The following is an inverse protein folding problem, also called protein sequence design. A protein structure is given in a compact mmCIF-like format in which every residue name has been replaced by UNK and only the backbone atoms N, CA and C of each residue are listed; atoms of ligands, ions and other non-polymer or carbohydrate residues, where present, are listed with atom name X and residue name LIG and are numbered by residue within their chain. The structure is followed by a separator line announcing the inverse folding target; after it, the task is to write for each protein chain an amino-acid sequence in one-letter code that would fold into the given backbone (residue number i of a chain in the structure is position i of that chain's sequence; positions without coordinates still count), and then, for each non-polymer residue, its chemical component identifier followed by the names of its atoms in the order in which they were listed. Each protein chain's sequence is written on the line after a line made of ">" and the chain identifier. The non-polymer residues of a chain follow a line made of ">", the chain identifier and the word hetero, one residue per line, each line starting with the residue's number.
data_IF_028895877405
#
_entry.id   IF_028895877405
#
_cell.length_a   1.000
_cell.length_b   1.000
_cell.length_c   1.000
_cell.angle_alpha   90.00
_cell.angle_beta   90.00
_cell.angle_gamma   90.00
#
_symmetry.space_group_name_H-M   'P 1'
#
loop_
_entity.id
_entity.type
_entity.pdbx_description
1 polymer ?
#
# COMPACT_ATOMS: atom_id res chain seq x y z
N UNK A 1 -6.27 -22.56 20.41
CA UNK A 1 -6.95 -21.36 19.78
C UNK A 1 -8.23 -20.64 20.55
N UNK A 2 -7.73 -19.21 21.24
CA UNK A 2 -8.62 -18.83 22.02
C UNK A 2 -10.12 -17.71 20.99
N UNK A 3 -11.61 -18.24 21.84
CA UNK A 3 -12.08 -17.99 20.83
C UNK A 3 -12.57 -16.77 21.05
N UNK A 4 -11.72 -15.97 21.44
CA UNK A 4 -12.51 -14.30 21.66
C UNK A 4 -10.81 -13.52 21.02
N UNK A 5 -10.47 -13.36 20.12
CA UNK A 5 -9.34 -12.07 19.40
C UNK A 5 -9.90 -10.85 19.92
N UNK A 6 -9.49 -10.13 20.90
CA UNK A 6 -9.84 -8.75 20.46
C UNK A 6 -9.43 -8.44 19.23
N UNK A 7 -10.55 -7.45 18.60
CA UNK A 7 -10.27 -6.64 17.61
C UNK A 7 -9.31 -5.57 17.93
N UNK A 8 -8.75 -5.36 17.33
CA UNK A 8 -7.64 -4.26 17.30
C UNK A 8 -8.35 -2.65 17.44
N UNK A 9 -7.97 -1.67 18.26
CA UNK A 9 -8.93 -0.59 18.42
C UNK A 9 -7.87 0.55 18.45
N UNK A 10 -8.10 2.15 17.37
CA UNK A 10 -7.21 2.64 17.52
C UNK A 10 -7.29 3.82 18.47
N UNK A 11 -8.37 3.78 19.28
CA UNK A 11 -9.10 4.96 20.24
C UNK A 11 -7.84 4.50 21.57
N UNK A 12 -7.57 6.25 21.44
CA UNK A 12 -6.49 6.84 22.41
C UNK A 12 -5.10 6.48 22.19
N UNK A 13 -4.69 5.43 20.85
CA UNK A 13 -3.50 5.29 20.46
C UNK A 13 -3.38 6.59 19.31
N UNK A 14 -1.39 6.75 19.45
CA UNK A 14 -0.76 7.57 18.28
C UNK A 14 -1.00 6.71 16.70
N UNK A 15 -1.75 7.35 15.86
CA UNK A 15 -1.48 6.70 14.61
C UNK A 15 -0.85 7.98 13.80
N UNK A 16 0.46 6.48 13.06
CA UNK A 16 1.03 7.83 11.74
C UNK A 16 0.93 6.98 10.62
N UNK A 17 -0.13 8.08 9.56
CA UNK A 17 -0.06 7.57 8.33
C UNK A 17 0.91 8.18 7.57
N UNK A 18 1.72 7.96 6.61
CA UNK A 18 2.48 8.24 5.72
C UNK A 18 1.50 8.49 4.20
N UNK A 19 1.44 9.44 3.04
CA UNK A 19 0.29 9.83 2.24
C UNK A 19 -0.81 10.05 2.91
N UNK A 20 -0.84 10.19 3.96
CA UNK A 20 -1.81 10.89 4.49
C UNK A 20 -2.52 12.41 3.72
N UNK A 21 -1.85 13.33 3.27
CA UNK A 21 -2.70 14.15 2.77
C UNK A 21 -3.68 13.64 1.28
N UNK A 22 -3.76 12.71 1.13
CA UNK A 22 -4.78 12.37 -0.43
C UNK A 22 -5.04 10.79 -0.27
N UNK A 23 -6.00 10.49 -1.15
CA UNK A 23 -6.38 8.83 -1.79
C UNK A 23 -6.10 7.62 -0.49
N UNK A 24 -5.84 6.74 -0.75
CA UNK A 24 -6.48 5.67 0.55
C UNK A 24 -5.54 6.51 2.32
N UNK A 25 -4.16 6.94 2.12
CA UNK A 25 -4.14 7.72 3.28
C UNK A 25 -4.77 8.44 4.07
N UNK A 26 -5.44 9.25 3.36
CA UNK A 26 -6.22 10.28 4.04
C UNK A 26 -7.51 9.46 4.51
N UNK A 27 -8.35 8.65 3.52
CA UNK A 27 -9.28 8.12 4.01
C UNK A 27 -9.23 7.42 5.26
N UNK A 28 -8.29 6.63 5.47
CA UNK A 28 -7.35 5.83 6.17
C UNK A 28 -7.59 6.68 7.82
N UNK A 29 -6.64 7.88 7.78
CA UNK A 29 -6.47 8.79 8.30
C UNK A 29 -7.86 9.39 8.89
N UNK A 30 -9.15 9.65 8.42
CA UNK A 30 -10.55 10.09 8.90
C UNK A 30 -11.05 8.74 9.29
N UNK A 31 -10.88 7.60 9.12
CA UNK A 31 -11.37 6.26 9.96
C UNK A 31 -11.11 6.35 10.92
N UNK A 32 -9.23 6.57 11.30
CA UNK A 32 -8.52 6.45 12.54
C UNK A 32 -9.20 7.72 13.65
N UNK A 33 -9.72 9.00 12.60
CA UNK A 33 -9.99 10.11 13.74
C UNK A 33 -11.03 9.77 14.59
N UNK A 34 -11.66 9.39 13.49
CA UNK A 34 -13.35 9.10 13.81
C UNK A 34 -13.55 8.10 14.88
N UNK A 35 -12.84 6.91 15.06
CA UNK A 35 -12.61 6.12 15.96
C UNK A 35 -11.44 6.68 17.34
N UNK A 36 -11.29 7.95 17.23
CA UNK A 36 -10.87 8.65 18.34
C UNK A 36 -8.92 8.45 18.59
N UNK A 37 -8.40 7.65 17.71
CA UNK A 37 -6.93 7.91 17.38
C UNK A 37 -6.16 9.19 17.58
N UNK A 38 -5.31 9.63 18.06
CA UNK A 38 -4.17 10.64 17.42
C UNK A 38 -3.59 10.36 16.56
N UNK A 39 -3.31 11.41 15.32
CA UNK A 39 -3.11 11.01 13.80
C UNK A 39 -2.01 12.21 13.43
N UNK A 40 -1.00 11.21 13.20
CA UNK A 40 0.08 12.32 12.04
C UNK A 40 0.28 12.04 11.24
N UNK A 41 -0.25 12.66 9.96
CA UNK A 41 -0.16 12.54 8.56
C UNK A 41 1.15 12.84 8.14
N UNK A 42 2.06 12.38 7.20
CA UNK A 42 2.82 12.74 6.42
C UNK A 42 3.14 12.87 4.84
N UNK A 43 3.56 13.24 4.26
CA UNK A 43 3.25 13.78 2.80
C UNK A 43 4.54 14.66 2.66
N UNK A 44 4.52 15.28 0.83
CA UNK A 44 5.46 16.44 0.69
C UNK A 44 4.90 17.68 0.20
N UNK A 45 3.85 17.82 0.10
CA UNK A 45 3.00 18.57 -0.26
C UNK A 45 2.32 19.65 0.82
N UNK A 46 2.74 20.41 0.98
CA UNK A 46 2.06 21.34 2.43
C UNK A 46 0.51 21.83 1.94
N UNK A 47 0.29 22.07 0.86
CA UNK A 47 -0.99 22.74 1.05
C UNK A 47 -2.09 21.60 0.94
N UNK A 48 -1.87 20.22 -0.08
CA UNK A 48 -2.69 19.13 0.41
C UNK A 48 -2.63 19.16 1.65
N UNK A 49 -1.32 18.62 2.85
CA UNK A 49 -1.57 18.55 4.18
C UNK A 49 -2.61 19.36 5.23
N UNK A 50 -2.24 20.96 4.43
CA UNK A 50 -3.20 21.69 5.30
C UNK A 50 -4.69 21.58 4.96
N UNK A 51 -5.11 21.26 3.80
CA UNK A 51 -6.32 20.61 3.19
C UNK A 51 -6.83 19.66 4.41
N UNK A 52 -5.83 18.44 4.49
CA UNK A 52 -5.95 17.37 4.81
C UNK A 52 -6.49 17.35 6.37
N UNK A 53 -5.70 18.36 7.00
CA UNK A 53 -5.90 18.48 8.65
C UNK A 53 -7.41 19.26 8.54
N UNK A 54 -7.99 20.22 8.11
CA UNK A 54 -9.07 20.67 7.95
C UNK A 54 -10.24 19.88 8.14
N UNK A 55 -10.08 18.43 7.00
CA UNK A 55 -11.04 17.81 6.68
C UNK A 55 -10.76 16.74 8.17
N UNK A 56 -9.70 16.04 8.31
CA UNK A 56 -9.33 15.33 9.75
C UNK A 56 -10.37 16.74 11.12
N UNK A 57 -9.63 17.69 11.25
CA UNK A 57 -10.36 18.13 12.68
C UNK A 57 -12.11 18.50 12.48
N UNK A 58 -12.53 18.39 11.15
CA UNK A 58 -13.53 18.38 11.18
C UNK A 58 -14.26 16.81 11.48
N UNK A 59 -13.70 16.03 11.71
CA UNK A 59 -14.13 14.49 12.16
C UNK A 59 -13.58 14.06 13.74
N UNK A 60 -13.53 14.83 14.45
CA UNK A 60 -12.73 14.81 15.61
C UNK A 60 -13.92 15.04 16.57
N UNK A 61 -13.46 13.45 17.09
CA UNK A 61 -14.63 12.84 18.26
C UNK A 61 -14.17 13.22 19.96
N UNK A 62 -12.93 13.89 20.48
CA UNK A 62 -12.64 14.03 21.39
C UNK A 62 -11.29 15.68 21.14
N UNK A 63 -11.51 16.75 22.31
CA UNK A 63 -11.07 17.89 22.31
C UNK A 63 -9.27 17.02 22.45
N UNK A 64 -9.16 16.21 23.62
CA UNK A 64 -7.80 15.47 23.77
C UNK A 64 -6.87 14.46 22.49
N UNK A 65 -7.62 14.45 21.20
CA UNK A 65 -7.16 14.12 20.38
C UNK A 65 -6.12 15.52 19.76
N UNK A 66 -4.88 14.68 19.27
CA UNK A 66 -3.74 15.49 18.56
C UNK A 66 -3.39 14.61 16.95
N UNK A 67 -3.85 15.99 16.16
CA UNK A 67 -4.41 15.89 14.74
C UNK A 67 -3.28 16.72 14.28
N UNK A 68 -2.05 16.37 13.48
CA UNK A 68 -0.99 17.28 12.97
C UNK A 68 -0.65 16.57 11.93
N UNK A 69 0.31 17.15 10.81
CA UNK A 69 0.50 17.21 9.49
C UNK A 69 1.98 17.06 9.87
N UNK A 70 3.10 16.77 8.77
CA UNK A 70 4.76 16.76 9.00
C UNK A 70 4.97 16.68 7.14
N UNK A 71 5.00 17.66 6.99
CA UNK A 71 5.93 17.82 5.24
C UNK A 71 7.53 17.29 5.18
N UNK A 72 7.42 16.56 4.83
CA UNK A 72 9.12 15.61 4.57
C UNK A 72 8.92 14.38 3.25
N UNK A 73 9.88 14.21 2.64
CA UNK A 73 10.24 13.53 1.72
C UNK A 73 10.51 12.00 2.30
N UNK A 74 10.09 10.85 2.41
CA UNK A 74 10.62 9.45 2.58
C UNK A 74 11.37 9.03 1.75
N UNK A 75 11.51 9.75 0.73
CA UNK A 75 12.83 8.74 -0.60
C UNK A 75 13.70 8.57 0.06
N UNK A 76 14.21 8.70 1.12
CA UNK A 76 15.26 8.43 2.30
C UNK A 76 15.44 8.17 3.21
N UNK A 77 16.23 7.19 4.20
CA UNK A 77 16.33 6.73 5.30
C UNK A 77 16.30 8.20 6.24
N UNK A 78 16.92 9.46 6.08
CA UNK A 78 16.61 10.75 6.81
C UNK A 78 15.90 11.20 6.96
N UNK A 79 15.06 11.47 5.93
CA UNK A 79 13.56 11.88 5.60
C UNK A 79 12.50 11.01 6.54
N UNK A 80 12.67 9.80 6.06
CA UNK A 80 11.97 8.84 6.89
C UNK A 80 11.77 9.19 8.43
N UNK A 81 13.33 8.92 9.37
CA UNK A 81 13.47 9.36 10.54
C UNK A 81 12.82 10.81 11.36
N UNK A 82 13.46 11.93 10.05
CA UNK A 82 12.82 13.10 10.89
C UNK A 82 11.71 13.21 10.90
N UNK A 83 10.99 12.61 9.90
CA UNK A 83 9.50 12.60 10.04
C UNK A 83 8.72 11.89 10.99
N UNK A 84 9.31 10.59 11.53
CA UNK A 84 8.99 9.88 12.62
C UNK A 84 9.32 10.38 14.00
N UNK A 85 10.35 11.24 14.04
CA UNK A 85 10.81 12.37 15.39
C UNK A 85 10.05 13.50 15.21
N UNK A 86 9.74 14.37 14.50
CA UNK A 86 8.33 15.32 14.13
C UNK A 86 7.11 14.90 14.42
N UNK A 87 7.03 13.81 14.26
CA UNK A 87 5.52 13.33 14.71
C UNK A 87 5.82 12.78 16.37
N UNK A 88 6.48 12.28 16.57
CA UNK A 88 6.62 11.74 18.23
C UNK A 88 7.11 12.51 19.05
N UNK A 89 7.55 13.88 18.87
CA UNK A 89 8.01 15.05 19.38
C UNK A 89 6.59 15.08 20.32
N UNK A 90 5.04 15.74 19.65
CA UNK A 90 4.42 16.14 20.64
C UNK A 90 3.57 14.68 21.54
N UNK A 91 4.25 13.85 21.65
CA UNK A 91 4.25 12.97 22.54
C UNK A 91 5.28 12.37 23.23
N UNK A 92 5.90 13.40 23.65
CA UNK A 92 7.07 13.06 24.58
C UNK A 92 8.12 12.57 24.19
N UNK A 93 8.20 12.31 22.76
CA UNK A 93 9.40 11.61 21.72
C UNK A 93 8.98 9.99 21.70
N UNK A 94 7.75 9.46 22.34
CA UNK A 94 6.79 8.31 21.87
C UNK A 94 6.67 7.75 21.17
N UNK A 95 7.38 6.65 20.21
CA UNK A 95 6.99 6.39 19.15
C UNK A 95 5.62 5.94 18.86
N UNK A 96 4.67 6.26 17.16
CA UNK A 96 3.79 5.91 17.13
C UNK A 96 3.70 4.44 17.46
N UNK A 97 2.07 4.36 18.22
CA UNK A 97 1.62 2.71 18.48
C UNK A 97 1.57 2.08 17.23
N UNK A 98 0.66 2.75 15.92
CA UNK A 98 0.22 2.34 14.57
C UNK A 98 0.90 3.17 13.31
N UNK A 99 1.76 2.14 12.54
CA UNK A 99 2.56 2.93 11.64
C UNK A 99 1.73 2.90 10.38
N UNK A 100 1.23 3.14 9.41
CA UNK A 100 0.52 2.94 8.00
C UNK A 100 1.43 3.52 7.38
N UNK A 101 1.68 2.56 6.24
CA UNK A 101 2.63 3.32 5.67
C UNK A 101 1.94 3.07 4.27
N UNK A 102 1.28 4.22 3.96
CA UNK A 102 -0.02 4.07 2.60
C UNK A 102 0.95 5.20 1.62
N UNK A 103 2.31 5.52 1.81
CA UNK A 103 2.83 6.03 0.31
C UNK A 103 3.41 5.38 -0.38
N UNK A 104 3.29 6.09 -1.45
CA UNK A 104 3.74 5.21 -2.82
C UNK A 104 3.31 5.77 -4.10
N UNK A 105 3.69 5.78 -5.37
CA UNK A 105 3.79 6.36 -6.80
C UNK A 105 3.84 5.16 -7.34
N UNK A 106 3.20 4.95 -9.00
CA UNK A 106 3.39 4.54 -10.14
C UNK A 106 3.30 5.32 -11.21
N UNK A 107 4.47 4.69 -12.28
CA UNK A 107 4.48 5.48 -13.27
C UNK A 107 4.54 4.89 -14.41
N UNK A 108 3.32 3.72 -15.01
CA UNK A 108 3.58 2.60 -16.01
C UNK A 108 3.96 3.32 -17.27
N UNK A 109 4.71 2.13 -17.96
CA UNK A 109 5.18 2.44 -19.35
C UNK A 109 5.89 1.44 -19.87
N UNK A 110 6.24 1.30 -21.05
CA UNK A 110 6.78 -0.18 -21.53
C UNK A 110 8.27 0.26 -20.67
N UNK A 111 8.99 -1.39 -20.19
CA UNK A 111 10.22 -1.29 -19.62
C UNK A 111 11.22 -0.94 -20.59
N UNK A 112 11.24 -0.98 -22.25
CA UNK A 112 11.97 -0.54 -23.00
C UNK A 112 12.32 1.47 -23.13
N UNK A 113 11.15 1.67 -22.36
CA UNK A 113 11.61 3.02 -22.36
C UNK A 113 11.78 3.86 -20.96
N UNK A 114 11.69 2.71 -20.50
CA UNK A 114 12.93 3.42 -18.80
C UNK A 114 14.27 3.18 -19.10
N UNK A 115 15.14 4.33 -18.48
CA UNK A 115 16.16 4.86 -18.61
C UNK A 115 16.48 3.66 -17.31
N UNK A 116 17.47 3.88 -16.55
CA UNK A 116 18.17 3.66 -15.11
C UNK A 116 17.82 4.34 -13.73
N UNK A 117 17.58 5.64 -14.21
CA UNK A 117 17.03 6.30 -13.24
C UNK A 117 15.01 6.25 -13.07
N UNK A 118 14.47 5.81 -13.89
CA UNK A 118 12.88 5.28 -13.92
C UNK A 118 13.04 4.01 -13.19
N UNK A 119 14.30 3.09 -13.47
CA UNK A 119 14.12 1.90 -12.44
C UNK A 119 14.44 2.15 -11.18
N UNK A 120 15.37 3.03 -10.74
CA UNK A 120 15.99 3.15 -9.39
C UNK A 120 14.58 4.30 -8.42
N UNK A 121 13.96 4.92 -9.48
CA UNK A 121 13.07 5.59 -8.87
C UNK A 121 11.57 4.65 -8.98
N UNK A 122 11.31 3.69 -10.10
CA UNK A 122 10.45 2.56 -9.46
C UNK A 122 10.62 2.06 -7.93
N UNK A 123 11.70 1.45 -7.68
CA UNK A 123 11.87 0.80 -6.52
C UNK A 123 11.66 2.03 -5.42
N UNK A 124 12.09 3.54 -5.78
CA UNK A 124 12.58 4.57 -4.52
C UNK A 124 10.54 4.20 -3.92
N UNK A 125 10.42 4.24 -5.11
CA UNK A 125 8.37 5.23 -4.72
C UNK A 125 7.44 3.96 -4.52
N UNK A 126 7.81 2.87 -4.51
CA UNK A 126 7.06 1.59 -4.46
C UNK A 126 7.66 0.80 -2.81
N UNK A 127 9.14 1.12 -3.21
CA UNK A 127 9.66 -0.29 -1.95
C UNK A 127 10.34 0.70 -0.95
N UNK A 128 10.96 1.30 -1.27
CA UNK A 128 11.93 2.54 -0.21
C UNK A 128 11.23 3.46 0.91
N UNK A 129 10.09 4.08 0.00
CA UNK A 129 9.37 5.04 0.35
C UNK A 129 8.74 4.41 2.18
N UNK A 130 8.62 3.30 1.79
CA UNK A 130 7.91 2.67 3.31
C UNK A 130 8.69 1.91 3.72
N UNK A 131 9.83 0.71 3.13
CA UNK A 131 10.69 0.40 4.00
C UNK A 131 11.20 1.16 4.73
N UNK A 132 12.17 2.38 4.67
CA UNK A 132 12.71 3.46 5.39
C UNK A 132 11.77 3.74 6.61
N UNK A 133 10.35 3.89 6.24
CA UNK A 133 9.59 4.32 7.55
C UNK A 133 9.44 3.19 8.93
N UNK A 134 9.50 1.94 8.00
CA UNK A 134 8.98 0.76 8.80
C UNK A 134 10.47 0.49 9.50
N UNK A 135 11.84 0.84 9.01
CA UNK A 135 12.73 0.12 9.71
C UNK A 135 13.06 1.70 10.41
N UNK A 136 12.63 2.56 10.57
CA UNK A 136 12.88 3.75 11.71
C UNK A 136 11.76 3.44 12.63
N UNK A 137 10.62 3.25 12.41
CA UNK A 137 9.60 3.05 13.39
C UNK A 137 9.54 1.30 14.03
N UNK A 138 10.30 0.62 13.47
CA UNK A 138 10.32 -0.91 14.61
C UNK A 138 11.87 -0.65 15.38
N UNK A 139 13.02 0.29 15.10
CA UNK A 139 13.94 0.42 15.43
C UNK A 139 13.69 1.85 16.57
N UNK A 140 12.58 2.02 16.76
CA UNK A 140 12.35 3.10 17.49
C UNK A 140 11.55 2.31 18.32
N UNK A 141 10.55 1.18 18.55
CA UNK A 141 9.55 0.76 19.17
C UNK A 141 10.23 -0.58 19.56
N UNK A 142 11.05 -1.16 18.99
CA UNK A 142 12.48 -1.92 20.03
C UNK A 142 13.09 -1.32 20.88
N UNK A 143 13.78 -0.04 20.76
CA UNK A 143 14.66 0.93 21.43
C UNK A 143 13.45 0.87 22.88
N UNK A 144 12.35 1.81 22.76
CA UNK A 144 11.44 1.71 23.62
C UNK A 144 10.59 0.93 24.37
N UNK A 145 10.80 -0.50 24.04
CA UNK A 145 10.44 -1.52 24.71
C UNK A 145 8.83 -1.78 24.45
N UNK A 146 8.25 -1.02 23.38
CA UNK A 146 7.19 -0.75 23.20
C UNK A 146 6.55 -1.87 22.20
N UNK A 147 4.99 -2.44 22.17
CA UNK A 147 4.57 -2.96 21.52
C UNK A 147 4.12 -2.23 20.60
N UNK A 148 3.97 -2.96 18.87
CA UNK A 148 3.36 -2.22 18.02
C UNK A 148 2.27 -2.61 17.08
N UNK A 149 1.91 -1.90 16.02
CA UNK A 149 1.66 -2.11 14.47
C UNK A 149 2.07 -1.41 13.33
N UNK A 150 2.44 -2.49 12.57
CA UNK A 150 3.09 -1.42 10.69
C UNK A 150 2.31 -2.22 10.17
N UNK A 151 1.90 -1.23 9.03
CA UNK A 151 0.91 -1.74 7.97
C UNK A 151 1.43 -1.27 6.95
N UNK A 152 1.83 -2.10 6.36
CA UNK A 152 2.24 -1.89 4.36
C UNK A 152 1.30 -2.01 3.56
N UNK A 153 1.40 -0.98 2.62
CA UNK A 153 0.20 -0.87 1.37
C UNK A 153 1.05 -1.60 0.36
N UNK A 154 0.46 -2.52 0.06
CA UNK A 154 0.96 -3.20 -1.40
C UNK A 154 0.30 -2.71 -2.76
N UNK A 155 -0.04 -3.49 -3.50
CA UNK A 155 -1.11 -3.42 -4.36
C UNK A 155 -1.61 -5.12 -4.68
N UNK A 156 -2.38 -5.79 -5.99
CA UNK A 156 -2.67 -6.66 -6.36
C UNK A 156 -1.60 -7.20 -7.20
N UNK A 157 -0.81 -6.04 -7.59
CA UNK A 157 0.71 -6.10 -8.88
C UNK A 157 1.73 -6.66 -7.55
N UNK A 158 1.57 -7.08 -6.34
CA UNK A 158 2.70 -7.92 -6.01
C UNK A 158 2.12 -9.23 -5.70
N UNK A 159 1.07 -9.84 -6.30
CA UNK A 159 0.84 -10.93 -6.51
C UNK A 159 1.18 -11.72 -8.28
N UNK A 160 1.12 -10.47 -8.89
CA UNK A 160 0.84 -10.56 -10.65
C UNK A 160 1.57 -9.25 -11.10
N UNK A 161 2.23 -9.62 -12.28
CA UNK A 161 2.62 -8.27 -13.11
C UNK A 161 2.44 -8.53 -14.70
N UNK A 162 2.25 -7.86 -15.25
CA UNK A 162 2.16 -7.74 -17.08
C UNK A 162 2.45 -6.37 -17.39
N UNK A 163 2.43 -6.79 -18.95
CA UNK A 163 2.94 -5.50 -20.12
C UNK A 163 2.45 -3.90 -19.24
N UNK A 164 3.24 -3.03 -19.07
CA UNK A 164 2.73 -1.55 -18.69
C UNK A 164 3.91 -1.90 -16.97
N UNK A 165 3.81 -2.56 -16.24
CA UNK A 165 3.91 -2.49 -14.53
C UNK A 165 5.22 -3.05 -14.48
N UNK A 166 5.90 -3.14 -15.50
CA UNK A 166 7.70 -3.79 -14.96
C UNK A 166 8.49 -2.59 -14.06
N UNK A 167 8.04 -1.24 -14.25
CA UNK A 167 9.10 -0.53 -13.11
C UNK A 167 8.52 0.04 -12.07
N UNK A 168 6.94 -0.65 -11.07
CA UNK A 168 6.29 -0.82 -10.46
C UNK A 168 5.79 -1.68 -9.33
N UNK A 169 5.63 -2.94 -10.33
CA UNK A 169 5.51 -4.35 -9.98
C UNK A 169 6.73 -4.60 -8.74
N UNK A 170 8.07 -5.19 -9.47
CA UNK A 170 9.16 -5.40 -8.50
C UNK A 170 9.20 -4.47 -7.90
N UNK A 171 9.05 -3.52 -7.18
CA UNK A 171 8.68 -2.95 -5.67
C UNK A 171 7.92 -3.50 -4.48
N UNK A 172 6.79 -3.65 -5.30
CA UNK A 172 5.55 -3.87 -4.40
C UNK A 172 5.87 -5.64 -4.38
N UNK A 173 6.33 -6.04 -4.92
CA UNK A 173 7.15 -7.43 -5.02
C UNK A 173 7.82 -8.00 -3.58
N UNK A 174 8.48 -7.10 -3.64
CA UNK A 174 10.01 -6.93 -3.29
C UNK A 174 9.32 -6.29 -1.94
N UNK A 175 8.11 -5.35 -1.27
CA UNK A 175 7.74 -4.36 -0.38
C UNK A 175 7.34 -5.97 0.40
N UNK A 176 6.04 -7.06 -0.38
CA UNK A 176 5.45 -7.85 0.20
C UNK A 176 6.91 -9.26 0.77
N UNK A 177 7.69 -9.10 -0.07
CA UNK A 177 8.69 -10.37 1.00
C UNK A 177 9.44 -9.36 2.36
N UNK A 178 9.57 -8.32 2.01
CA UNK A 178 10.14 -7.76 3.41
C UNK A 178 9.21 -8.20 4.55
N UNK A 179 7.55 -7.27 4.12
CA UNK A 179 6.30 -7.27 5.12
C UNK A 179 6.59 -8.82 5.30
N UNK A 180 6.43 -10.40 4.61
CA UNK A 180 6.29 -11.48 5.50
C UNK A 180 7.65 -11.90 6.05
N UNK A 181 8.92 -11.30 5.74
CA UNK A 181 9.55 -11.86 6.82
C UNK A 181 9.54 -10.87 7.82
N UNK A 182 9.45 -9.50 7.80
CA UNK A 182 9.19 -8.46 9.22
C UNK A 182 7.90 -9.36 9.79
N UNK A 183 6.74 -9.81 9.30
CA UNK A 183 5.81 -10.74 10.40
C UNK A 183 6.20 -11.81 11.00
N UNK A 184 7.00 -12.32 10.47
CA UNK A 184 7.61 -13.22 12.15
C UNK A 184 9.21 -13.05 12.60
N UNK A 185 10.05 -12.34 12.26
CA UNK A 185 10.80 -11.23 13.13
C UNK A 185 10.09 -10.54 14.21
N UNK A 186 9.53 -9.64 13.25
CA UNK A 186 8.77 -8.58 14.77
C UNK A 186 8.03 -9.19 15.66
N UNK A 187 7.75 -10.94 15.91
CA UNK A 187 7.28 -11.14 16.71
C UNK A 187 8.02 -11.42 17.89
N UNK A 188 9.48 -11.60 17.81
CA UNK A 188 10.57 -11.33 19.25
C UNK A 188 10.44 -10.40 19.86
N UNK A 189 9.45 -8.83 19.46
CA UNK A 189 9.42 -7.50 19.69
C UNK A 189 7.62 -6.98 20.16
N UNK A 190 6.90 -8.04 20.33
CA UNK A 190 5.70 -7.72 20.22
C UNK A 190 4.88 -6.63 19.05
N UNK A 191 5.37 -6.70 17.86
CA UNK A 191 4.94 -6.08 16.83
C UNK A 191 3.99 -7.06 15.63
N UNK A 192 3.07 -6.43 15.19
CA UNK A 192 2.26 -7.63 14.51
C UNK A 192 2.54 -6.38 13.07
N UNK A 193 2.86 -7.10 11.92
CA UNK A 193 3.30 -6.69 10.88
C UNK A 193 1.65 -7.06 9.97
N UNK A 194 1.30 -6.62 9.48
CA UNK A 194 0.14 -6.65 8.05
C UNK A 194 0.79 -6.19 6.88
N UNK A 195 -0.22 -6.43 5.83
CA UNK A 195 -0.01 -5.20 4.23
C UNK A 195 -1.39 -5.40 3.89
N UNK A 196 -1.80 -4.58 2.94
CA UNK A 196 -2.86 -4.62 2.51
C UNK A 196 -2.75 -4.45 0.76
N UNK A 197 -3.44 -5.35 0.01
CA UNK A 197 -3.06 -5.41 -1.26
C UNK A 197 -4.52 -5.05 -1.92
N UNK A 198 -4.38 -3.42 -2.30
CA UNK A 198 -5.55 -2.60 -2.73
C UNK A 198 -5.81 -2.95 -4.64
N UNK A 199 -6.73 -3.63 -4.94
CA UNK A 199 -6.94 -3.09 -6.51
C UNK A 199 -7.08 -1.72 -6.65
N UNK A 200 -7.16 -1.55 -7.82
CA UNK A 200 -7.50 0.04 -8.83
C UNK A 200 -8.09 0.40 -7.79
N UNK A 201 -8.21 1.95 -7.67
CA UNK A 201 -8.60 3.04 -6.91
C UNK A 201 -8.55 4.51 -6.88
N UNK A 202 -9.98 4.84 -7.45
CA UNK A 202 -10.16 5.80 -7.93
C UNK A 202 -9.89 7.42 -7.08
N UNK A 203 -8.49 7.60 -7.34
CA UNK A 203 -7.60 8.54 -6.32
C UNK A 203 -7.01 9.55 -7.73
N UNK A 204 -6.93 10.60 -7.05
CA UNK A 204 -5.46 11.61 -7.73
C UNK A 204 -4.57 11.10 -8.11
N UNK A 205 -3.86 9.82 -7.45
CA UNK A 205 -2.78 9.32 -7.94
C UNK A 205 -2.99 8.57 -9.45
N UNK A 206 -4.26 8.13 -9.52
CA UNK A 206 -4.89 6.57 -10.34
C UNK A 206 -5.30 7.81 -11.88
N UNK A 207 -5.21 9.03 -11.39
CA UNK A 207 -5.94 10.00 -13.00
C UNK A 207 -4.54 10.23 -13.04
N UNK A 208 -3.02 10.88 -12.68
CA UNK A 208 -1.93 11.21 -13.30
C UNK A 208 -1.39 9.77 -14.17
N UNK A 209 -1.96 8.48 -13.16
CA UNK A 209 -0.93 7.11 -13.85
C UNK A 209 -1.83 6.84 -15.29
N UNK A 210 -2.98 7.16 -14.68
CA UNK A 210 -3.67 6.84 -16.27
C UNK A 210 -3.50 7.73 -17.87
N UNK A 211 -2.78 8.91 -17.35
CA UNK A 211 -1.94 9.58 -18.80
C UNK A 211 -0.77 9.23 -18.95
N UNK A 212 -0.25 8.39 -18.21
CA UNK A 212 0.95 7.06 -18.49
C UNK A 212 1.07 6.01 -19.05
N UNK A 213 -0.26 5.44 -18.72
CA UNK A 213 -0.44 4.43 -19.45
C UNK A 213 -0.50 3.89 -20.71
N UNK A 214 0.29 3.12 -21.37
CA UNK A 214 0.38 2.71 -22.66
C UNK A 214 -0.88 2.57 -23.12
N UNK A 215 -1.35 2.10 -24.43
CA UNK A 215 -2.91 1.92 -24.98
C UNK A 215 -3.40 0.57 -24.79
N UNK A 216 -1.59 -0.40 -24.71
CA UNK A 216 -1.95 -1.80 -24.40
C UNK A 216 -2.09 -2.03 -23.04
N UNK A 217 -2.00 -1.19 -22.29
CA UNK A 217 -2.21 -1.33 -20.46
C UNK A 217 -3.23 -1.21 -20.24
N UNK A 218 -4.19 0.51 -20.84
CA UNK A 218 -5.51 0.96 -20.76
C UNK A 218 -6.49 -0.59 -21.23
N UNK A 219 -6.14 -1.63 -22.14
CA UNK A 219 -7.04 -2.56 -23.04
C UNK A 219 -6.74 -3.61 -21.90
N UNK A 220 -5.61 -3.66 -21.14
CA UNK A 220 -5.77 -5.07 -20.29
C UNK A 220 -6.14 -4.67 -18.99
N UNK A 221 -6.70 -3.37 -18.50
CA UNK A 221 -7.30 -2.70 -17.63
C UNK A 221 -8.74 -2.48 -17.92
N UNK A 222 -9.15 -2.82 -18.94
CA UNK A 222 -10.65 -2.02 -19.74
C UNK A 222 -11.27 -2.91 -18.83
N UNK A 223 -11.74 -4.10 -17.74
CA UNK A 223 -12.19 -4.90 -16.99
C UNK A 223 -12.35 -4.62 -15.52
N UNK A 224 -11.24 -3.76 -15.58
CA UNK A 224 -10.99 -3.34 -13.94
C UNK A 224 -11.94 -2.21 -13.76
N UNK A 225 -13.04 -2.63 -12.85
CA UNK A 225 -14.18 -1.51 -12.06
C UNK A 225 -13.42 -0.37 -11.10
N UNK A 226 -12.23 -0.89 -10.27
CA UNK A 226 -11.82 -0.06 -9.78
C UNK A 226 -12.77 -0.17 -8.18
N UNK A 227 -12.09 0.32 -7.06
CA UNK A 227 -13.11 0.74 -5.88
C UNK A 227 -13.16 2.39 -5.73
N UNK A 228 -14.17 2.85 -4.56
CA UNK A 228 -13.71 3.84 -4.28
C UNK A 228 -12.61 4.30 -3.13
N UNK A 229 -11.58 4.90 -2.81
CA UNK A 229 -10.79 4.86 -1.76
C UNK A 229 -11.11 4.88 -0.57
N UNK A 230 -12.60 5.07 -0.15
CA UNK A 230 -13.24 5.37 1.05
C UNK A 230 -14.11 3.85 1.49
N UNK A 231 -14.08 3.00 -0.20
CA UNK A 231 -14.55 1.31 0.29
C UNK A 231 -12.90 0.86 0.79
N UNK A 232 -12.22 1.26 -0.23
CA UNK A 232 -10.56 0.59 0.27
C UNK A 232 -10.03 0.88 1.46
N UNK A 233 -10.58 2.36 1.95
CA UNK A 233 -9.79 2.23 3.28
C UNK A 233 -10.57 1.61 4.50
N UNK A 234 -11.84 1.36 4.14
CA UNK A 234 -12.85 0.77 4.99
C UNK A 234 -12.44 -0.77 5.00
N UNK A 235 -11.89 -1.36 4.02
CA UNK A 235 -11.82 -3.11 3.71
C UNK A 235 -10.53 -2.93 4.35
N UNK A 236 -9.48 -1.96 4.16
CA UNK A 236 -8.23 -2.23 5.40
C UNK A 236 -8.05 -2.39 6.68
N UNK A 237 -9.03 -1.12 7.24
CA UNK A 237 -9.30 -1.28 8.39
C UNK A 237 -10.02 -2.56 9.24
N UNK A 238 -10.64 -2.63 8.25
CA UNK A 238 -11.60 -4.09 8.77
C UNK A 238 -10.73 -5.51 8.85
N UNK A 239 -9.46 -5.05 7.85
CA UNK A 239 -8.20 -6.27 7.83
C UNK A 239 -7.77 -6.08 9.06
N UNK A 240 -6.86 -4.96 9.21
CA UNK A 240 -6.05 -5.01 10.38
C UNK A 240 -7.05 -5.19 12.11
N UNK A 241 -8.45 -4.91 11.98
CA UNK A 241 -8.75 -4.87 13.19
C UNK A 241 -9.08 -6.37 13.05
N UNK A 242 -9.34 -7.71 12.68
CA UNK A 242 -9.45 -8.52 12.11
C UNK A 242 -8.22 -9.55 12.55
N UNK A 243 -7.01 -8.73 12.52
CA UNK A 243 -5.54 -9.24 12.59
C UNK A 243 -4.91 -10.12 11.29
N UNK A 244 -5.67 -9.75 10.33
CA UNK A 244 -5.07 -10.49 9.37
C UNK A 244 -3.93 -9.77 8.29
N UNK A 245 -3.07 -10.58 8.01
CA UNK A 245 -1.43 -10.58 7.61
C UNK A 245 -1.87 -9.68 6.32
N UNK A 246 -2.19 -10.99 5.34
CA UNK A 246 -2.35 -10.12 4.20
C UNK A 246 -3.90 -9.88 3.82
N UNK A 247 -3.72 -8.65 3.86
CA UNK A 247 -5.67 -7.51 3.83
C UNK A 247 -5.75 -7.78 2.53
N UNK A 248 -7.03 -7.80 1.96
CA UNK A 248 -7.71 -8.24 0.46
C UNK A 248 -8.88 -7.17 1.06
N UNK A 249 -8.99 -6.42 -0.25
CA UNK A 249 -10.02 -5.42 -0.43
C UNK A 249 -11.56 -5.76 -1.13
N UNK A 250 -10.75 -6.77 -1.90
CA UNK A 250 -12.16 -7.19 -2.59
C UNK A 250 -12.09 -8.84 -3.13
N UNK A 251 -13.15 -9.26 -4.02
CA UNK A 251 -12.80 -10.59 -4.25
C UNK A 251 -11.80 -11.19 -5.42
N UNK A 252 -11.64 -10.38 -5.94
CA UNK A 252 -10.46 -10.48 -6.95
C UNK A 252 -9.08 -11.04 -6.43
N UNK A 253 -9.34 -9.64 -5.84
CA UNK A 253 -7.71 -9.78 -4.92
C UNK A 253 -7.87 -10.75 -3.60
N UNK A 254 -8.87 -11.29 -3.43
CA UNK A 254 -8.89 -12.74 -2.24
C UNK A 254 -8.63 -13.96 -3.39
N UNK A 255 -9.14 -13.94 -4.31
CA UNK A 255 -8.91 -15.02 -5.27
C UNK A 255 -7.27 -15.02 -5.44
N UNK A 256 -6.49 -14.09 -5.97
CA UNK A 256 -5.07 -13.64 -6.49
C UNK A 256 -4.09 -14.13 -4.83
N UNK A 257 -4.47 -13.51 -3.53
CA UNK A 257 -3.92 -14.12 -2.19
C UNK A 257 -4.71 -15.40 -2.12
N UNK A 258 -4.95 -16.04 -1.89
CA UNK A 258 -5.58 -17.16 -1.76
C UNK A 258 -4.62 -18.50 -2.53
N UNK A 259 -4.52 -18.08 -4.07
CA UNK A 259 -3.74 -18.60 -4.94
C UNK A 259 -1.76 -18.63 -4.85
N UNK A 260 -2.12 -17.69 -4.47
CA UNK A 260 -0.52 -17.41 -4.35
C UNK A 260 0.57 -16.21 -2.87
N UNK A 261 -0.60 -17.24 -1.81
CA UNK A 261 -0.28 -16.42 -0.24
C UNK A 261 1.00 -16.91 -0.07
N UNK A 262 1.51 -18.34 -0.29
CA UNK A 262 3.11 -18.51 0.02
C UNK A 262 2.09 -19.26 1.26
N UNK A 263 3.22 -18.97 2.11
CA UNK A 263 3.33 -19.31 3.68
C UNK A 263 2.41 -18.57 4.64
N UNK A 264 2.07 -17.65 4.15
CA UNK A 264 1.24 -16.34 4.98
C UNK A 264 -0.19 -17.26 5.58
N UNK A 265 -0.39 -17.18 6.93
CA UNK A 265 -1.38 -17.77 7.43
C UNK A 265 -2.92 -17.16 6.81
N UNK A 266 -3.79 -18.35 6.37
CA UNK A 266 -5.21 -18.46 6.23
C UNK A 266 -5.67 -17.12 6.91
N UNK A 267 -6.91 -16.67 6.24
CA UNK A 267 -7.99 -15.95 7.00
C UNK A 267 -9.18 -16.61 7.68
N UNK A 268 -9.11 -17.80 6.54
CA UNK A 268 -9.83 -18.69 6.71
C UNK A 268 -9.77 -20.31 6.30
N UNK A 269 -8.93 -20.91 6.85
CA UNK A 269 -8.51 -22.42 6.19
C UNK A 269 -9.90 -23.15 5.25
N UNK A 270 -11.15 -22.79 5.54
CA UNK A 270 -12.22 -23.12 4.38
C UNK A 270 -12.32 -22.58 3.11
N UNK A 271 -12.79 -21.03 3.46
CA UNK A 271 -13.26 -20.17 1.90
C UNK A 271 -11.71 -20.08 1.39
N UNK A 272 -10.67 -19.74 1.95
CA UNK A 272 -9.18 -19.82 1.28
C UNK A 272 -8.70 -20.68 0.82
N UNK A 273 -9.73 -22.36 1.52
CA UNK A 273 -9.24 -23.61 0.48
C UNK A 273 -9.90 -23.56 -0.66
N UNK A 274 -11.07 -22.89 -0.92
CA UNK A 274 -12.22 -22.57 -2.14
C UNK A 274 -11.77 -21.64 -3.02
N UNK A 275 -11.39 -20.74 -2.51
CA UNK A 275 -10.72 -19.59 -3.46
C UNK A 275 -9.42 -20.36 -4.10
N UNK A 276 -8.63 -20.67 -3.29
CA UNK A 276 -6.97 -21.64 -3.82
C UNK A 276 -7.91 -22.36 -4.99
N UNK A 277 -8.54 -22.90 -5.25
CA UNK A 277 -9.53 -23.54 -6.52
C UNK A 277 -9.65 -23.28 -7.39
N UNK A 278 -10.31 -22.26 -7.08
CA UNK A 278 -11.00 -21.13 -7.84
C UNK A 278 -9.72 -20.58 -8.83
N UNK A 279 -8.50 -19.87 -8.10
CA UNK A 279 -7.39 -19.53 -8.45
C UNK A 279 -6.56 -20.43 -9.46
N UNK A 280 -6.65 -21.81 -8.83
CA UNK A 280 -5.52 -22.84 -9.45
C UNK A 280 -6.46 -22.66 -10.67
N UNK A 281 -7.63 -22.60 -11.47
CA UNK A 281 -8.21 -22.77 -12.56
C UNK A 281 -8.25 -21.30 -13.05
N UNK A 282 -8.57 -20.39 -12.84
CA UNK A 282 -8.74 -18.97 -13.02
C UNK A 282 -7.55 -17.94 -13.15
N UNK A 283 -6.42 -18.26 -12.52
CA UNK A 283 -5.40 -17.44 -12.64
C UNK A 283 -4.80 -18.00 -13.72
N UNK A 284 -4.55 -19.25 -14.66
CA UNK A 284 -3.84 -19.77 -15.57
C UNK A 284 -4.57 -19.04 -16.90
N UNK A 285 -6.21 -18.83 -17.08
CA UNK A 285 -6.56 -18.76 -17.97
C UNK A 285 -6.45 -17.43 -18.25
N UNK A 286 -7.14 -16.38 -17.27
CA UNK A 286 -6.57 -15.23 -16.98
C UNK A 286 -5.01 -14.67 -17.49
N UNK A 287 -4.00 -15.33 -17.45
CA UNK A 287 -2.77 -14.91 -17.36
C UNK A 287 -2.72 -15.49 -19.25
N UNK A 288 -3.57 -16.57 -19.79
CA UNK A 288 -3.31 -16.96 -21.37
C UNK A 288 -3.94 -15.91 -21.79
N UNK A 289 -5.49 -15.55 -21.21
CA UNK A 289 -6.15 -14.11 -22.02
C UNK A 289 -5.20 -12.75 -21.97
N UNK A 290 -4.38 -12.50 -20.98
CA UNK A 290 -3.51 -11.40 -21.31
C UNK A 290 -2.42 -11.40 -22.20
N UNK A 291 -1.76 -12.82 -21.89
CA UNK A 291 -0.72 -12.81 -23.04
C UNK A 291 -1.33 -13.26 -24.69
N UNK A 292 -2.28 -13.41 -24.96
CA UNK A 292 -2.81 -13.23 -26.12
C UNK A 292 -3.26 -11.71 -27.04
N UNK A 293 -3.96 -10.88 -25.89
CA UNK A 293 -4.14 -9.58 -25.90
C UNK A 293 -2.80 -8.74 -26.17
N UNK A 294 -1.53 -9.73 -25.37
CA UNK A 294 -0.76 -8.67 -25.91
C UNK A 294 0.45 -9.01 -27.11
N UNK A 295 0.19 -10.28 -27.48
CA UNK A 295 0.36 -10.75 -28.88
C UNK A 295 -0.29 -9.88 -29.78
N UNK A 296 -1.38 -10.09 -29.58
CA UNK A 296 -2.43 -9.40 -30.81
C UNK A 296 -1.92 -8.20 -30.93
N UNK A 297 -1.17 -7.26 -30.29
CA UNK A 297 -0.56 -5.92 -30.16
C UNK A 297 0.62 -5.28 -30.73
N UNK A 298 1.29 -6.51 -31.23
CA UNK A 298 2.32 -6.64 -31.53
C UNK A 298 2.58 -5.46 -32.80
N UNK A 299 1.74 -5.89 -33.78
CA UNK A 299 1.47 -4.40 -34.84
C UNK A 299 1.33 -3.25 -34.44
N UNK A 300 0.32 -2.86 -33.88
CA UNK A 300 0.13 -1.13 -32.86
C UNK A 300 1.86 -1.25 -32.15
N UNK A 301 2.43 -2.17 -31.66
CA UNK A 301 3.46 -1.86 -30.83
C UNK A 301 4.94 -1.78 -31.68
N UNK A 302 4.92 -2.22 -33.16
CA UNK A 302 6.11 -1.60 -33.84
C UNK A 302 5.86 -0.64 -34.37
N UNK A 303 4.50 0.07 -34.71
CA UNK A 303 4.03 1.62 -34.97
C UNK A 303 4.44 2.42 -33.89
N UNK A 304 4.46 2.11 -32.70
CA UNK A 304 4.80 2.57 -31.38
C UNK A 304 6.49 2.68 -31.41
N UNK A 305 7.60 1.67 -31.41
CA UNK A 305 8.62 2.02 -31.54
C UNK A 305 9.56 2.82 -32.67
N UNK A 306 8.71 2.67 -33.76
CA UNK A 306 9.26 4.05 -34.62
C UNK A 306 9.29 5.03 -34.25
N UNK A 307 7.57 5.47 -33.99
CA UNK A 307 7.62 6.45 -33.24
C UNK A 307 7.77 7.48 -32.05
N UNK A 308 8.79 6.53 -30.97
CA UNK A 308 9.54 6.48 -30.01
C UNK A 308 10.90 6.41 -29.91
N UNK A 309 11.43 6.20 -31.40
CA UNK A 309 13.12 6.13 -31.64
C UNK A 309 13.68 4.70 -31.15
N UNK A 310 13.11 3.74 -31.05
CA UNK A 310 13.06 2.44 -30.82
C UNK A 310 13.61 1.24 -31.72
N UNK A 311 12.98 1.53 -32.92
CA UNK A 311 12.85 1.17 -34.62
C UNK A 311 13.11 2.24 -35.24
N UNK A 312 14.21 1.63 -36.38
CA UNK A 312 13.78 2.40 -37.74
C UNK A 312 12.59 1.30 -38.59
#
# INVERSE_FOLDING_TARGET
>A
MGFFTQKWSPKGKHCYVTGGSTGLGLFLAKILVKNGAHVSIVARNQEKLSQAITELESLRVSPAQIIKSYSFSLTDASGSLAALDAASAPFDGNVPDALFLCAGASRPRFFIDDDAEALERGMRDAYWVQAYSAHAGIKKMVRQKVPGKVVFVGSMLSYMSFAGWSNYAPGKHALRGLADGLASECQLYDISVQMYFPCTMETPGYEEENKLKPDLLKKLEETDKGMTPEAAAEAMYRGIQLGQQHISGDLLTSIFRAGTRGITPNHNVLVDGVLALIAWVGIPIWRWSVDSAVKAHKKEHAEYLVKHGHSD
#
